data_IF_432383141325
#
_entry.id   IF_432383141325
#
_cell.length_a   1.000
_cell.length_b   1.000
_cell.length_c   1.000
_cell.angle_alpha   90.00
_cell.angle_beta   90.00
_cell.angle_gamma   90.00
#
_symmetry.space_group_name_H-M   'P 1'
#
loop_
_entity.id
_entity.type
_entity.pdbx_description
1 polymer ?
#
# COMPACT_ATOMS: atom_id res chain seq x y z
N UNK A 1 -2.82 -24.52 6.91
CA UNK A 1 -3.48 -23.29 7.45
C UNK A 1 -5.27 -23.21 8.02
N UNK A 2 -5.66 -22.94 9.17
CA UNK A 2 -6.21 -23.01 9.87
C UNK A 2 -7.03 -21.48 9.74
N UNK A 3 -8.04 -21.84 9.30
CA UNK A 3 -9.39 -20.73 8.49
C UNK A 3 -10.51 -21.25 9.16
N UNK A 4 -11.37 -19.85 10.41
CA UNK A 4 -12.37 -20.18 10.31
C UNK A 4 -13.38 -18.80 10.15
N UNK A 5 -14.56 -19.41 9.60
CA UNK A 5 -15.31 -18.41 9.27
C UNK A 5 -15.85 -17.22 10.34
N UNK A 6 -15.75 -16.18 9.58
CA UNK A 6 -15.39 -14.88 10.38
C UNK A 6 -14.30 -14.53 11.25
N UNK A 7 -13.60 -15.31 11.20
CA UNK A 7 -11.90 -14.77 11.47
C UNK A 7 -11.50 -13.40 10.98
N UNK A 8 -10.73 -12.59 11.66
CA UNK A 8 -10.49 -11.59 11.12
C UNK A 8 -8.85 -10.97 11.20
N UNK A 9 -8.36 -10.47 10.30
CA UNK A 9 -6.49 -10.04 10.98
C UNK A 9 -7.06 -8.63 10.19
N UNK A 10 -5.82 -7.35 11.00
CA UNK A 10 -5.54 -6.23 10.40
C UNK A 10 -3.99 -6.00 10.65
N UNK A 11 -3.56 -5.05 9.71
CA UNK A 11 -2.44 -4.84 9.76
C UNK A 11 -2.32 -3.11 9.19
N UNK A 12 -1.64 -2.48 10.11
CA UNK A 12 -1.36 -1.28 9.73
C UNK A 12 -0.23 -0.57 9.80
N UNK A 13 0.06 0.79 8.81
CA UNK A 13 1.71 0.84 8.43
C UNK A 13 1.28 2.69 8.49
N UNK A 14 2.25 3.48 8.94
CA UNK A 14 1.98 5.16 8.71
C UNK A 14 3.42 5.22 7.54
N UNK A 15 2.55 5.73 6.19
CA UNK A 15 3.48 5.39 5.43
C UNK A 15 4.36 6.88 5.46
N UNK A 16 5.79 6.87 5.50
CA UNK A 16 6.85 7.60 5.20
C UNK A 16 7.52 8.17 3.94
N UNK A 17 7.71 9.16 3.74
CA UNK A 17 8.80 9.44 2.43
C UNK A 17 9.87 8.38 2.14
N UNK A 18 10.49 7.79 3.27
CA UNK A 18 11.51 6.65 3.35
C UNK A 18 10.80 5.55 2.61
N UNK A 19 9.44 5.16 3.05
CA UNK A 19 8.97 4.04 2.47
C UNK A 19 8.56 4.26 0.71
N UNK A 20 7.98 5.76 0.62
CA UNK A 20 8.13 6.19 -0.81
C UNK A 20 9.16 5.64 -1.88
N UNK A 21 10.58 6.26 -1.26
CA UNK A 21 11.77 6.33 -1.98
C UNK A 21 12.32 4.88 -1.91
N UNK A 22 12.17 3.93 -0.91
CA UNK A 22 12.09 2.22 -1.36
C UNK A 22 11.25 1.85 -1.92
N UNK A 23 9.80 2.24 -2.25
CA UNK A 23 9.47 1.41 -3.13
C UNK A 23 9.91 2.02 -4.49
N UNK A 24 9.56 3.20 -4.81
CA UNK A 24 10.83 3.92 -5.90
C UNK A 24 11.53 3.19 -6.73
N UNK A 25 12.81 2.90 -5.47
CA UNK A 25 14.01 2.37 -5.92
C UNK A 25 14.07 1.07 -6.06
N UNK A 26 12.84 -0.09 -5.47
CA UNK A 26 12.95 -1.24 -5.68
C UNK A 26 12.02 -1.60 -7.26
N UNK A 27 10.81 -0.60 -7.46
CA UNK A 27 10.09 -0.90 -8.90
C UNK A 27 10.42 0.24 -9.70
N UNK A 28 11.24 1.02 -9.78
CA UNK A 28 11.62 1.97 -10.76
C UNK A 28 10.79 2.73 -10.83
N UNK A 29 9.11 3.18 -10.13
CA UNK A 29 8.01 3.76 -9.82
C UNK A 29 8.32 5.34 -9.34
N UNK A 30 9.62 6.21 -10.25
CA UNK A 30 9.60 7.26 -9.63
C UNK A 30 8.46 8.49 -10.46
N UNK A 31 7.57 8.12 -10.52
CA UNK A 31 6.55 9.22 -11.36
C UNK A 31 6.71 10.65 -9.96
N UNK A 32 6.52 11.71 -10.73
CA UNK A 32 6.45 12.94 -10.08
C UNK A 32 5.36 13.44 -9.49
N UNK A 33 4.17 12.84 -9.10
CA UNK A 33 3.26 12.55 -8.32
C UNK A 33 3.93 12.14 -6.67
N UNK A 34 4.98 11.56 -6.99
CA UNK A 34 5.54 10.66 -5.68
C UNK A 34 6.53 11.88 -5.18
N UNK A 35 7.12 12.73 -5.73
CA UNK A 35 8.57 13.09 -5.08
C UNK A 35 8.24 14.53 -5.45
N UNK A 36 7.46 14.92 -6.44
CA UNK A 36 7.50 16.87 -7.13
C UNK A 36 6.36 17.27 -6.31
N UNK A 37 6.72 17.96 -5.17
CA UNK A 37 5.84 19.21 -4.74
C UNK A 37 5.57 20.27 -5.80
N UNK A 38 5.85 20.68 -6.28
CA UNK A 38 5.54 21.87 -7.22
C UNK A 38 4.88 21.31 -8.40
N UNK A 39 4.61 19.79 -9.09
CA UNK A 39 4.07 19.01 -9.61
C UNK A 39 2.89 18.54 -9.23
N UNK A 40 2.76 18.20 -8.16
CA UNK A 40 1.40 17.68 -7.60
C UNK A 40 0.72 19.14 -7.18
N UNK A 41 1.45 20.14 -6.76
CA UNK A 41 0.44 21.42 -6.40
C UNK A 41 -0.28 21.67 -7.46
N UNK A 42 -0.02 21.41 -8.85
CA UNK A 42 -0.71 21.72 -10.25
C UNK A 42 -1.49 20.86 -10.67
N UNK A 43 -1.73 20.05 -9.71
CA UNK A 43 -2.81 18.65 -10.13
C UNK A 43 -4.06 18.26 -8.87
N UNK A 44 -4.85 17.85 -9.27
CA UNK A 44 -6.19 18.11 -7.88
C UNK A 44 -5.46 16.97 -6.39
N UNK A 45 -4.61 16.52 -6.19
CA UNK A 45 -4.27 15.90 -5.36
C UNK A 45 -3.40 16.92 -4.50
N UNK A 46 -3.04 17.93 -5.09
CA UNK A 46 -2.02 18.85 -4.25
C UNK A 46 -0.96 19.11 -3.36
N UNK A 47 -0.60 17.24 -3.24
CA UNK A 47 0.17 17.00 -2.53
C UNK A 47 0.89 15.58 -2.30
N UNK A 48 2.18 14.95 -2.59
CA UNK A 48 2.32 13.81 -2.87
C UNK A 48 1.61 12.78 -2.20
N UNK A 49 1.19 11.95 -3.50
CA UNK A 49 0.60 10.80 -2.76
C UNK A 49 1.55 9.56 -3.11
N UNK A 50 1.19 8.61 -2.32
CA UNK A 50 1.75 7.58 -1.64
C UNK A 50 1.90 6.47 -3.17
N UNK A 51 2.61 5.70 -3.79
CA UNK A 51 2.29 4.82 -4.75
C UNK A 51 1.27 3.63 -4.12
N UNK A 52 0.21 3.34 -5.51
CA UNK A 52 -0.45 2.41 -5.32
C UNK A 52 -0.47 1.12 -4.88
N UNK A 53 0.53 0.65 -5.46
CA UNK A 53 1.19 -0.38 -5.61
C UNK A 53 1.84 -0.84 -3.74
N UNK A 54 2.67 0.62 -3.06
CA UNK A 54 2.97 0.20 -2.10
C UNK A 54 1.91 -0.25 -0.96
N UNK A 55 0.73 0.99 -0.88
CA UNK A 55 0.01 0.50 -0.24
C UNK A 55 -0.79 -1.04 -0.46
N UNK A 56 -1.21 -1.47 -1.52
CA UNK A 56 -1.89 -2.71 -1.91
C UNK A 56 -0.93 -3.51 -1.15
N UNK A 57 1.07 -3.00 -1.51
CA UNK A 57 1.25 -4.33 -0.25
C UNK A 57 1.30 -4.81 1.25
N UNK A 58 0.91 -4.10 1.48
CA UNK A 58 0.40 -3.99 3.19
C UNK A 58 -0.87 -5.16 3.29
N UNK A 59 -1.33 -5.68 2.30
CA UNK A 59 -2.60 -6.15 2.02
C UNK A 59 -1.75 -7.74 1.46
N UNK A 60 -0.87 -7.09 0.48
CA UNK A 60 0.10 -8.69 0.33
C UNK A 60 0.73 -9.33 1.89
N UNK A 61 0.88 -8.47 2.80
CA UNK A 61 2.27 -9.04 3.92
C UNK A 61 0.91 -9.59 4.73
N UNK A 62 -0.60 -8.96 4.89
CA UNK A 62 -1.59 -9.43 5.65
C UNK A 62 -1.50 -10.56 5.27
N UNK A 63 -2.29 -11.31 4.26
CA UNK A 63 -2.87 -12.32 3.51
C UNK A 63 -0.86 -13.14 3.87
N UNK A 64 0.19 -12.80 3.40
CA UNK A 64 1.16 -13.87 3.66
C UNK A 64 1.19 -14.41 4.95
N UNK A 65 1.77 -13.37 5.83
CA UNK A 65 1.71 -13.34 6.93
C UNK A 65 0.85 -13.42 8.20
N UNK A 66 -0.15 -12.89 8.25
CA UNK A 66 -1.20 -12.68 9.36
C UNK A 66 -2.97 -13.74 8.79
N UNK A 67 -3.26 -13.73 7.60
CA UNK A 67 -4.28 -14.24 7.54
C UNK A 67 -4.49 -14.51 6.09
N UNK A 68 -4.48 -16.02 5.49
CA UNK A 68 -3.82 -17.03 5.51
C UNK A 68 -2.72 -17.78 6.72
N UNK A 69 -1.62 -16.25 6.15
CA UNK A 69 -0.39 -16.66 7.21
C UNK A 69 0.76 -17.56 5.97
N UNK A 70 1.83 -17.68 6.56
CA UNK A 70 2.85 -18.41 5.65
C UNK A 70 2.67 -19.77 5.16
N UNK A 71 2.79 -19.68 3.75
CA UNK A 71 2.51 -20.63 2.70
C UNK A 71 1.54 -20.39 1.96
N UNK A 72 1.05 -19.27 2.05
CA UNK A 72 0.01 -18.36 0.65
C UNK A 72 0.95 -18.12 -0.31
N UNK A 73 0.20 -18.86 -1.62
CA UNK A 73 0.65 -18.74 -2.85
C UNK A 73 -0.11 -17.24 -3.75
N UNK A 74 -0.01 -16.36 -3.61
CA UNK A 74 -1.46 -16.10 -4.71
C UNK A 74 -1.29 -16.10 -6.08
N UNK A 75 -2.83 -16.37 -6.50
CA UNK A 75 -2.95 -16.54 -7.93
C UNK A 75 -3.25 -15.54 -8.79
N UNK A 76 -4.23 -15.05 -8.20
CA UNK A 76 -4.67 -13.31 -8.57
C UNK A 76 -5.04 -12.73 -7.68
N UNK A 77 -4.84 -10.96 -8.63
CA UNK A 77 -5.37 -10.07 -7.64
C UNK A 77 -5.96 -9.66 -8.36
N UNK A 78 -7.21 -8.46 -7.90
CA UNK A 78 -7.86 -7.14 -8.40
C UNK A 78 -7.88 -5.99 -7.13
N UNK A 79 -7.32 -5.13 -7.68
CA UNK A 79 -7.50 -3.69 -6.38
C UNK A 79 -8.32 -2.50 -7.70
N UNK A 80 -9.08 -1.94 -6.61
CA UNK A 80 -9.35 -0.26 -6.62
C UNK A 80 -8.53 0.98 -6.28
N UNK A 81 -8.66 1.95 -6.40
CA UNK A 81 -7.85 3.02 -5.88
C UNK A 81 -8.71 3.46 -5.79
N UNK A 82 -10.00 4.30 -5.40
CA UNK A 82 -10.80 4.63 -5.24
C UNK A 82 -10.36 6.16 -4.49
N UNK A 83 -9.26 6.62 -3.51
CA UNK A 83 -8.66 7.58 -2.98
C UNK A 83 -7.44 7.71 -2.70
N UNK A 84 -6.88 8.69 -3.11
CA UNK A 84 -5.36 8.93 -3.04
C UNK A 84 -4.98 8.47 -1.62
N UNK A 85 -4.06 7.88 -1.08
CA UNK A 85 -2.90 7.94 0.42
C UNK A 85 -2.15 8.98 0.42
N UNK A 86 -1.76 9.59 1.02
CA UNK A 86 -0.76 10.82 1.37
C UNK A 86 0.30 10.25 2.18
N UNK A 87 1.78 10.79 1.95
CA UNK A 87 2.95 10.64 2.85
C UNK A 87 2.32 11.01 4.40
N UNK A 88 2.59 10.04 5.27
CA UNK A 88 2.44 10.54 6.93
C UNK A 88 1.00 10.21 7.15
N UNK A 89 -0.04 9.44 6.07
CA UNK A 89 -1.20 8.68 6.63
C UNK A 89 -0.81 7.37 7.09
N UNK A 90 -1.89 7.16 8.26
CA UNK A 90 -1.51 5.65 8.42
C UNK A 90 -2.68 4.96 7.64
N UNK A 91 -2.56 3.70 7.12
CA UNK A 91 -3.45 2.79 6.42
C UNK A 91 -3.78 1.92 7.16
N UNK A 92 -4.42 0.91 7.50
CA UNK A 92 -5.06 -0.18 7.83
C UNK A 92 -5.37 -1.42 6.56
N UNK A 93 -5.22 -2.10 6.73
CA UNK A 93 -5.41 -3.45 5.85
C UNK A 93 -6.01 -4.64 6.83
N UNK A 94 -6.99 -4.42 6.50
CA UNK A 94 -7.97 -6.07 7.11
C UNK A 94 -8.50 -7.06 5.60
N UNK A 95 -9.03 -8.23 6.69
CA UNK A 95 -9.21 -9.48 5.62
C UNK A 95 -10.06 -10.22 7.12
#
# INVERSE_FOLDING_TARGET
MDITIGQKATRSITLTADHVKTFAELTGDYNPLHFDKEFTEKTRFKELVVQGGLTSGLLNALVAMDMPGPGTVFMSQNYKYPAPVFIGDTITAEA
#
